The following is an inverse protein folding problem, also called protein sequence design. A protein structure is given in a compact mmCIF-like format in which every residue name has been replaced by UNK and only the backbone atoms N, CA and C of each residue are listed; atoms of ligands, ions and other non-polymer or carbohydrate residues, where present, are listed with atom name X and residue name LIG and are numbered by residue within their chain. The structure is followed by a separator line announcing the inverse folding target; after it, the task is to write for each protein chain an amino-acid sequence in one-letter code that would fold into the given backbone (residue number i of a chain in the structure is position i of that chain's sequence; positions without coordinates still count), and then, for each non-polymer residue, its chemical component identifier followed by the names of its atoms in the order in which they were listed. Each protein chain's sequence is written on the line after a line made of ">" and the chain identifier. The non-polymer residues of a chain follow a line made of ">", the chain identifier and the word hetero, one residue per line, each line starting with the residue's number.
data_IF_967661681179
#
_entry.id   IF_967661681179
#
_cell.length_a   1.000
_cell.length_b   1.000
_cell.length_c   1.000
_cell.angle_alpha   90.00
_cell.angle_beta   90.00
_cell.angle_gamma   90.00
#
_symmetry.space_group_name_H-M   'P 1'
#
loop_
_entity.id
_entity.type
_entity.pdbx_description
1 polymer ?
#
# COMPACT_ATOMS: atom_id res chain seq x y z
N UNK A 1 3.10 34.97 30.94
CA UNK A 1 2.13 35.31 30.89
C UNK A 1 1.73 36.32 29.76
N UNK A 2 2.16 37.43 30.29
CA UNK A 2 1.56 38.43 29.65
C UNK A 2 2.10 38.95 28.46
N UNK A 3 3.35 38.36 28.12
CA UNK A 3 4.09 38.22 26.57
C UNK A 3 3.10 37.79 25.61
N UNK A 4 2.48 36.32 26.02
CA UNK A 4 1.81 35.55 25.27
C UNK A 4 0.74 36.17 25.13
N UNK A 5 -0.21 37.08 25.96
CA UNK A 5 -1.57 37.51 25.44
C UNK A 5 -1.52 38.44 24.94
N UNK A 6 -0.60 39.47 24.54
CA UNK A 6 -0.12 40.46 23.44
C UNK A 6 -0.09 39.72 22.49
N UNK A 7 0.91 39.10 21.96
CA UNK A 7 1.51 38.52 21.01
C UNK A 7 -0.22 37.37 20.45
N UNK A 8 -0.81 37.03 20.90
CA UNK A 8 -2.35 36.60 20.66
C UNK A 8 -3.12 37.86 20.03
N UNK A 9 -3.26 38.80 20.81
CA UNK A 9 -4.22 39.65 20.40
C UNK A 9 -3.26 40.61 19.51
N UNK A 10 -2.01 40.73 19.17
CA UNK A 10 -1.56 41.15 17.96
C UNK A 10 -1.89 40.31 16.72
N UNK A 11 -1.62 38.59 16.83
CA UNK A 11 -2.10 38.27 15.65
C UNK A 11 -3.72 38.56 15.53
N UNK A 12 -4.61 38.02 16.46
CA UNK A 12 -6.13 38.49 15.99
C UNK A 12 -6.70 40.31 15.81
N UNK A 13 -5.43 41.19 16.01
CA UNK A 13 -5.93 42.51 14.93
C UNK A 13 -5.07 42.12 13.43
N UNK A 14 -4.11 41.64 13.20
CA UNK A 14 -3.33 41.55 12.05
C UNK A 14 -4.40 40.32 10.97
N UNK A 15 -5.00 39.27 11.44
CA UNK A 15 -6.18 38.36 10.88
C UNK A 15 -7.05 39.56 10.14
N UNK A 16 -7.77 40.39 12.01
CA UNK A 16 -9.02 41.03 11.36
C UNK A 16 -9.00 42.18 10.40
N UNK A 17 -7.55 42.77 10.25
CA UNK A 17 -7.05 43.75 9.23
C UNK A 17 -6.95 43.51 7.94
N UNK A 18 -6.53 42.15 7.77
CA UNK A 18 -6.52 41.31 6.25
C UNK A 18 -7.69 40.55 5.96
N UNK A 19 -8.94 41.00 6.86
CA UNK A 19 -9.49 40.33 6.19
C UNK A 19 -11.22 41.50 5.79
N UNK A 20 -10.98 42.76 6.86
CA UNK A 20 -11.83 43.65 6.49
C UNK A 20 -11.57 44.09 5.48
N UNK A 21 -10.69 44.06 4.10
CA UNK A 21 -10.55 44.66 2.91
C UNK A 21 -11.73 43.54 1.90
N UNK A 22 -11.54 42.78 2.41
CA UNK A 22 -12.09 41.44 1.75
C UNK A 22 -13.93 41.68 1.61
N UNK A 23 -14.04 42.13 2.97
CA UNK A 23 -15.85 41.96 3.12
C UNK A 23 -16.10 42.94 1.81
N UNK A 24 -15.95 43.71 1.36
CA UNK A 24 -16.56 45.26 0.55
C UNK A 24 -16.53 44.59 -1.19
N UNK A 25 -16.02 43.19 -1.14
CA UNK A 25 -16.06 42.60 -2.36
C UNK A 25 -16.87 41.23 -2.80
N UNK A 26 -17.85 41.24 -2.00
CA UNK A 26 -18.72 39.62 -1.93
C UNK A 26 -20.15 40.16 -2.31
N UNK A 27 -20.42 40.62 -3.33
CA UNK A 27 -21.63 40.41 -4.33
C UNK A 27 -20.86 40.37 -5.98
N UNK A 28 -21.04 38.99 -6.70
CA UNK A 28 -20.72 39.01 -7.80
C UNK A 28 -18.97 38.01 -8.15
N UNK A 29 -19.51 36.83 -7.22
CA UNK A 29 -18.63 36.19 -7.94
C UNK A 29 -19.26 34.46 -8.21
N UNK A 30 -20.37 34.60 -8.48
CA UNK A 30 -21.07 33.62 -9.28
C UNK A 30 -20.55 32.66 -10.51
N UNK A 31 -19.66 31.69 -10.10
CA UNK A 31 -18.56 31.73 -10.98
C UNK A 31 -17.55 30.94 -11.20
N UNK A 32 -17.48 29.82 -10.18
CA UNK A 32 -17.02 28.42 -9.78
C UNK A 32 -17.37 27.57 -9.30
N UNK A 33 -18.12 26.45 -9.57
CA UNK A 33 -18.95 25.87 -9.52
C UNK A 33 -18.34 24.77 -10.29
N UNK A 34 -17.49 23.29 -9.51
CA UNK A 34 -16.46 22.11 -9.72
C UNK A 34 -17.68 21.74 -11.59
N UNK A 35 -17.03 21.86 -12.85
CA UNK A 35 -18.06 21.44 -13.78
C UNK A 35 -17.16 19.83 -14.07
N UNK A 36 -16.11 19.53 -13.20
CA UNK A 36 -16.57 17.70 -12.98
C UNK A 36 -15.01 17.26 -13.97
N UNK A 37 -15.19 16.31 -14.23
CA UNK A 37 -14.17 15.69 -15.15
C UNK A 37 -14.86 15.20 -16.79
N UNK A 38 -14.47 15.45 -17.46
CA UNK A 38 -14.41 15.25 -19.21
C UNK A 38 -14.97 13.41 -19.10
N UNK A 39 -16.20 13.23 -19.33
CA UNK A 39 -16.72 11.62 -18.99
C UNK A 39 -16.01 10.43 -20.08
N UNK A 40 -14.87 11.57 -21.19
CA UNK A 40 -14.45 10.96 -22.28
C UNK A 40 -12.58 11.10 -21.86
N UNK A 41 -11.82 10.30 -21.11
CA UNK A 41 -10.41 10.46 -21.37
C UNK A 41 -10.16 10.89 -22.54
N UNK A 42 -9.28 12.35 -22.66
CA UNK A 42 -8.49 11.98 -24.06
C UNK A 42 -7.45 11.10 -23.59
N UNK A 43 -7.23 9.56 -23.99
CA UNK A 43 -6.43 8.32 -24.12
C UNK A 43 -5.55 9.01 -24.82
N UNK A 44 -4.77 9.86 -25.49
CA UNK A 44 -4.03 9.68 -26.51
C UNK A 44 -3.67 8.19 -26.51
N UNK A 45 -3.44 7.53 -27.91
CA UNK A 45 -2.93 6.06 -27.57
C UNK A 45 -1.78 6.13 -27.83
N UNK A 46 -1.24 5.89 -26.18
CA UNK A 46 0.53 5.93 -25.90
C UNK A 46 0.70 4.21 -26.50
N UNK A 47 1.69 4.41 -27.13
CA UNK A 47 1.90 3.20 -27.88
C UNK A 47 2.85 2.55 -26.97
N UNK A 48 2.37 1.37 -25.84
CA UNK A 48 3.25 1.06 -25.01
C UNK A 48 4.01 -0.06 -25.55
N UNK A 49 4.71 -0.03 -26.08
CA UNK A 49 5.60 -0.83 -27.06
C UNK A 49 7.07 -0.73 -26.57
N UNK A 50 6.71 -0.41 -25.38
CA UNK A 50 8.47 -0.58 -24.30
C UNK A 50 8.17 -2.54 -23.77
N UNK A 51 9.10 -3.46 -24.81
CA UNK A 51 9.02 -3.97 -24.20
C UNK A 51 10.00 -4.68 -23.04
N UNK A 52 8.91 -4.88 -22.08
CA UNK A 52 9.44 -5.62 -20.70
C UNK A 52 9.03 -6.45 -20.69
N UNK A 53 9.43 -8.06 -20.64
CA UNK A 53 9.18 -9.10 -20.52
C UNK A 53 9.54 -9.76 -19.14
N UNK A 54 9.22 -10.03 -18.18
CA UNK A 54 9.39 -10.30 -16.91
C UNK A 54 9.27 -11.77 -17.23
N UNK A 55 10.31 -12.77 -16.83
CA UNK A 55 10.54 -14.00 -16.40
C UNK A 55 9.86 -14.83 -15.68
N UNK A 56 8.86 -14.07 -15.02
CA UNK A 56 7.95 -14.33 -13.82
C UNK A 56 6.46 -14.63 -14.97
N UNK A 57 6.83 -14.59 -15.60
CA UNK A 57 4.90 -14.84 -16.77
C UNK A 57 4.86 -16.25 -17.36
N UNK A 58 5.26 -17.58 -16.58
CA UNK A 58 4.21 -18.41 -16.17
C UNK A 58 4.11 -19.28 -15.28
N UNK A 59 3.65 -18.76 -14.05
CA UNK A 59 2.70 -19.38 -13.69
C UNK A 59 1.21 -20.05 -14.41
N UNK A 60 1.26 -21.11 -14.69
CA UNK A 60 -0.55 -21.32 -15.14
C UNK A 60 -1.07 -21.55 -13.80
N UNK A 61 -2.20 -20.87 -13.98
CA UNK A 61 -3.43 -20.85 -12.84
C UNK A 61 -4.38 -22.11 -13.67
N UNK A 62 -4.11 -23.10 -13.06
CA UNK A 62 -5.25 -24.43 -13.35
C UNK A 62 -6.52 -24.44 -12.90
N UNK A 63 -7.70 -24.03 -13.54
CA UNK A 63 -8.92 -24.01 -12.75
C UNK A 63 -9.45 -25.41 -13.46
N UNK A 64 -9.74 -26.04 -12.02
CA UNK A 64 -10.29 -27.22 -11.76
C UNK A 64 -11.51 -27.31 -11.31
N UNK A 65 -12.56 -27.67 -11.70
CA UNK A 65 -13.83 -27.73 -11.54
C UNK A 65 -14.51 -28.88 -10.28
N UNK A 66 -14.87 -28.29 -9.40
CA UNK A 66 -15.09 -28.96 -7.48
C UNK A 66 -16.50 -28.53 -7.35
N UNK A 67 -17.13 -29.94 -7.18
CA UNK A 67 -18.63 -29.59 -6.83
C UNK A 67 -18.68 -29.35 -5.21
N UNK A 68 -19.50 -28.94 -4.44
CA UNK A 68 -19.63 -28.46 -3.14
C UNK A 68 -21.08 -29.07 -2.77
N UNK A 69 -20.80 -29.43 -1.69
CA UNK A 69 -21.39 -30.79 -1.00
C UNK A 69 -21.57 -30.24 0.76
N UNK A 70 -22.85 -30.82 1.41
CA UNK A 70 -22.57 -30.20 2.93
C UNK A 70 -21.26 -31.44 3.51
N UNK A 71 -20.86 -31.76 3.19
CA UNK A 71 -19.73 -32.72 3.41
C UNK A 71 -18.41 -31.99 3.35
N UNK A 72 -18.37 -31.43 1.77
CA UNK A 72 -16.90 -30.40 1.14
C UNK A 72 -16.78 -30.24 -0.18
N UNK A 73 -15.95 -30.03 -0.32
CA UNK A 73 -15.34 -30.14 -1.48
C UNK A 73 -14.93 -31.16 -2.20
N UNK A 74 -15.90 -31.77 -3.19
CA UNK A 74 -15.44 -32.84 -4.11
C UNK A 74 -14.94 -32.63 -5.50
N UNK A 75 -13.76 -33.17 -6.13
CA UNK A 75 -13.65 -33.22 -7.75
C UNK A 75 -14.62 -34.02 -8.03
N UNK A 76 -15.87 -33.26 -9.18
CA UNK A 76 -16.86 -34.38 -9.74
C UNK A 76 -15.93 -35.38 -11.14
N UNK A 77 -16.57 -36.39 -11.04
CA UNK A 77 -16.13 -37.41 -12.04
C UNK A 77 -16.97 -36.68 -13.31
N UNK A 78 -15.89 -36.47 -13.85
CA UNK A 78 -16.64 -36.49 -15.44
C UNK A 78 -15.85 -37.45 -16.18
N UNK A 79 -16.59 -37.88 -17.35
CA UNK A 79 -15.86 -38.91 -18.56
C UNK A 79 -14.83 -38.18 -18.97
N UNK A 80 -13.72 -38.59 -18.56
CA UNK A 80 -12.61 -38.30 -19.00
C UNK A 80 -12.18 -39.43 -20.39
N UNK A 81 -12.02 -38.66 -20.94
CA UNK A 81 -11.30 -39.23 -22.57
C UNK A 81 -9.73 -39.54 -22.34
N UNK A 82 -9.33 -40.48 -21.39
CA UNK A 82 -8.30 -40.53 -20.60
C UNK A 82 -8.40 -41.78 -19.95
N UNK A 83 -8.79 -42.48 -20.28
CA UNK A 83 -8.89 -44.09 -19.43
C UNK A 83 -7.77 -44.95 -20.07
N UNK A 84 -6.64 -44.52 -19.18
CA UNK A 84 -5.70 -45.58 -19.01
C UNK A 84 -4.92 -45.39 -17.78
N UNK A 85 -4.60 -46.37 -16.42
CA UNK A 85 -4.44 -46.91 -15.66
C UNK A 85 -3.72 -46.02 -14.28
N UNK A 86 -4.62 -46.39 -12.75
CA UNK A 86 -4.04 -46.44 -12.02
C UNK A 86 -3.11 -47.99 -12.59
N UNK A 87 -2.29 -48.34 -11.83
CA UNK A 87 -2.45 -49.01 -10.12
C UNK A 87 -1.59 -48.46 -9.35
N UNK A 88 -2.06 -48.92 -8.06
CA UNK A 88 -1.45 -49.30 -6.93
C UNK A 88 -0.16 -49.75 -6.62
N UNK A 89 0.50 -49.01 -5.30
CA UNK A 89 2.07 -50.04 -5.29
C UNK A 89 3.11 -49.50 -4.83
N UNK A 90 3.24 -49.46 -3.05
CA UNK A 90 4.22 -49.51 -2.17
C UNK A 90 6.25 -49.32 -2.79
N UNK A 91 6.28 -48.46 -1.92
CA UNK A 91 8.07 -48.64 -1.21
C UNK A 91 8.82 -48.80 -2.41
N UNK A 92 10.18 -48.54 -2.43
CA UNK A 92 11.14 -48.01 -0.91
C UNK A 92 12.62 -47.24 -1.88
N UNK A 93 12.78 -46.15 -0.70
CA UNK A 93 14.41 -46.18 -0.96
C UNK A 93 15.50 -45.88 -1.35
N UNK A 94 16.22 -45.07 -2.18
CA UNK A 94 18.10 -44.86 -1.78
C UNK A 94 18.41 -44.63 -3.22
N UNK A 95 18.98 -43.41 -3.64
CA UNK A 95 19.65 -42.23 -2.73
C UNK A 95 20.95 -42.25 -3.61
N UNK A 96 20.83 -40.78 -3.58
CA UNK A 96 21.96 -40.49 -4.68
C UNK A 96 22.59 -39.06 -4.11
N UNK A 97 23.91 -38.88 -3.29
CA UNK A 97 24.18 -37.55 -2.47
C UNK A 97 24.82 -36.81 -3.67
N UNK A 98 24.31 -35.90 -3.46
CA UNK A 98 24.50 -34.22 -4.76
C UNK A 98 24.89 -33.09 -3.10
N UNK A 99 25.65 -33.29 -2.56
CA UNK A 99 26.88 -31.79 -1.60
C UNK A 99 26.93 -31.18 -2.64
N UNK A 100 26.36 -30.03 -3.45
CA UNK A 100 26.87 -28.83 -3.23
C UNK A 100 25.76 -27.77 -2.96
N UNK A 101 26.02 -26.81 -2.49
CA UNK A 101 25.47 -25.44 -2.76
C UNK A 101 23.70 -25.51 -2.17
N UNK A 102 23.47 -25.72 -1.37
CA UNK A 102 22.40 -25.34 -0.33
C UNK A 102 23.17 -23.71 0.12
N UNK A 103 23.49 -22.80 -0.68
CA UNK A 103 23.61 -21.31 -0.26
C UNK A 103 22.22 -20.75 0.60
N UNK A 104 22.09 -21.07 1.32
CA UNK A 104 20.73 -21.01 2.79
C UNK A 104 19.92 -19.68 2.38
N UNK A 105 19.05 -20.26 1.57
CA UNK A 105 17.88 -19.10 1.38
C UNK A 105 17.37 -19.10 2.32
N UNK A 106 17.84 -18.44 3.40
CA UNK A 106 17.63 -17.82 4.90
C UNK A 106 16.71 -16.27 4.94
N UNK A 107 15.74 -16.42 4.14
CA UNK A 107 14.63 -15.33 4.05
C UNK A 107 15.07 -14.77 5.57
N UNK A 108 14.89 -13.76 5.66
CA UNK A 108 15.24 -12.82 7.04
C UNK A 108 14.37 -12.80 7.60
N UNK A 109 13.91 -13.10 8.90
CA UNK A 109 13.00 -13.57 9.77
C UNK A 109 12.16 -12.04 10.11
N UNK A 110 10.55 -12.08 9.15
CA UNK A 110 9.52 -10.59 8.92
C UNK A 110 9.58 -10.32 10.09
N UNK A 111 9.99 -8.75 10.23
CA UNK A 111 9.62 -8.27 11.29
C UNK A 111 8.48 -7.88 12.23
N UNK A 112 8.70 -8.37 13.37
CA UNK A 112 7.48 -8.73 14.01
C UNK A 112 5.89 -7.82 14.15
N UNK A 113 5.28 -7.68 14.16
CA UNK A 113 4.23 -6.44 14.12
C UNK A 113 4.21 -6.19 14.99
N UNK A 114 4.79 -4.49 15.07
CA UNK A 114 5.10 -3.45 16.47
C UNK A 114 3.99 -3.20 16.61
N UNK A 115 3.47 -4.06 18.50
CA UNK A 115 2.95 -3.88 19.01
C UNK A 115 2.33 -1.98 19.52
N UNK A 116 1.85 -1.28 18.78
CA UNK A 116 1.67 0.01 19.27
C UNK A 116 1.35 -0.01 20.82
N UNK A 117 2.05 0.87 21.29
CA UNK A 117 1.77 1.04 22.95
C UNK A 117 2.03 2.75 22.62
N UNK A 118 1.06 3.50 23.67
CA UNK A 118 1.44 4.68 23.98
C UNK A 118 2.64 4.62 24.71
N UNK A 119 3.29 5.44 23.89
CA UNK A 119 4.75 6.09 24.33
C UNK A 119 4.47 6.92 25.57
N UNK A 120 5.27 6.68 26.78
CA UNK A 120 5.24 7.86 27.96
C UNK A 120 5.44 9.60 27.69
N UNK A 121 5.07 10.32 28.16
CA UNK A 121 5.51 11.59 28.43
C UNK A 121 6.99 11.57 28.08
N UNK A 122 7.62 11.11 28.13
CA UNK A 122 9.04 11.78 28.15
C UNK A 122 9.60 10.88 26.97
N UNK A 123 9.24 9.58 26.61
CA UNK A 123 9.58 9.29 25.30
C UNK A 123 9.01 10.23 24.43
N UNK A 124 7.74 10.53 24.46
CA UNK A 124 7.06 11.31 23.34
C UNK A 124 7.57 12.86 23.08
N UNK A 125 8.21 13.53 24.64
CA UNK A 125 8.95 14.75 24.51
C UNK A 125 10.17 14.63 23.86
N UNK A 126 10.86 13.53 23.59
CA UNK A 126 12.30 12.96 23.35
C UNK A 126 11.87 13.10 21.68
N UNK A 127 10.62 12.49 21.44
CA UNK A 127 10.97 11.90 19.50
C UNK A 127 10.05 13.68 19.36
N UNK A 128 9.75 14.08 19.67
CA UNK A 128 9.12 15.55 19.24
C UNK A 128 10.63 16.38 19.04
N UNK A 129 11.39 16.52 20.09
CA UNK A 129 12.53 17.56 20.03
C UNK A 129 13.43 16.93 18.79
N UNK A 130 13.38 15.60 18.54
CA UNK A 130 14.32 14.99 17.47
C UNK A 130 14.06 15.14 15.87
N UNK A 131 12.16 14.87 16.01
CA UNK A 131 11.91 15.81 15.14
C UNK A 131 12.04 17.19 14.49
N UNK A 132 11.32 17.99 15.40
CA UNK A 132 12.10 19.45 15.38
C UNK A 132 13.67 19.61 14.73
N UNK A 133 14.30 18.99 14.98
CA UNK A 133 15.79 18.63 15.08
C UNK A 133 15.96 18.51 13.18
N UNK A 134 15.48 17.25 13.36
CA UNK A 134 15.41 16.68 11.33
C UNK A 134 14.39 17.67 10.78
N UNK A 135 13.17 18.42 11.11
CA UNK A 135 13.18 19.27 10.28
C UNK A 135 13.32 20.21 9.81
N UNK A 136 13.92 21.09 11.27
CA UNK A 136 15.11 22.23 10.74
C UNK A 136 15.99 22.35 9.77
N UNK A 137 16.87 20.77 10.27
CA UNK A 137 17.89 20.54 9.28
C UNK A 137 17.54 20.87 7.79
N UNK A 138 16.36 20.03 7.41
CA UNK A 138 15.32 19.96 5.92
C UNK A 138 15.30 20.86 5.72
N UNK A 139 15.07 22.03 6.32
CA UNK A 139 13.58 23.43 5.87
C UNK A 139 15.35 24.28 5.70
N UNK A 140 16.62 24.12 6.24
CA UNK A 140 17.57 24.85 5.85
C UNK A 140 18.43 24.60 4.57
N UNK A 141 18.27 23.67 4.01
CA UNK A 141 18.77 23.17 2.86
C UNK A 141 17.28 23.47 1.79
#
# INVERSE_FOLDING_TARGET
>A
MEDHVRRINEMLKASLAATAEDDSKSENDQGEEWDGFPDQPELDIVDHEEEYIDEDRYTTVTVESVSVSRDGLSKPELPSENDESKPEGEEEVGGQEENEDKKSNRRAPKPKKKQFRYESKTERDFENRKQRARNKAKRGV
#
